data_IF_584899625122
#
_entry.id   IF_584899625122
#
_cell.length_a   1.000
_cell.length_b   1.000
_cell.length_c   1.000
_cell.angle_alpha   90.00
_cell.angle_beta   90.00
_cell.angle_gamma   90.00
#
_symmetry.space_group_name_H-M   'P 1'
#
loop_
_entity.id
_entity.type
_entity.pdbx_description
1 polymer ?
#
# COMPACT_ATOMS: atom_id res chain seq x y z
N UNK A 1 19.45 -13.26 -10.74
CA UNK A 1 17.95 -12.36 -10.49
C UNK A 1 16.58 -13.79 -9.83
N UNK A 2 16.70 -14.26 -8.57
CA UNK A 2 15.64 -15.34 -8.26
C UNK A 2 14.71 -14.52 -8.17
N UNK A 3 13.66 -14.91 -9.51
CA UNK A 3 12.44 -14.20 -9.61
C UNK A 3 11.59 -14.34 -8.23
N UNK A 4 11.30 -13.21 -7.24
CA UNK A 4 9.94 -13.63 -6.32
C UNK A 4 9.11 -14.01 -6.37
N UNK A 5 8.85 -15.65 -5.96
CA UNK A 5 8.12 -16.28 -6.82
C UNK A 5 6.44 -14.89 -5.93
N UNK A 6 5.03 -15.06 -6.58
CA UNK A 6 3.88 -14.37 -6.59
C UNK A 6 3.45 -15.16 -5.08
N UNK A 7 2.95 -13.97 -3.72
CA UNK A 7 2.38 -14.35 -2.32
C UNK A 7 0.67 -14.53 -3.44
N UNK A 8 0.35 -15.56 -3.02
CA UNK A 8 -1.25 -15.91 -2.82
C UNK A 8 -1.94 -15.96 -1.80
N UNK A 9 -3.22 -15.73 -1.50
CA UNK A 9 -4.41 -15.86 -0.88
C UNK A 9 -5.92 -16.82 -1.23
N UNK A 10 -5.50 -17.61 -0.31
CA UNK A 10 -6.37 -18.70 -1.39
C UNK A 10 -7.42 -20.02 -0.13
N UNK A 11 -8.17 -20.04 -0.19
CA UNK A 11 -8.55 -21.40 0.84
C UNK A 11 -7.84 -22.55 1.16
N UNK A 12 -8.03 -23.21 2.43
CA UNK A 12 -6.76 -24.17 2.79
C UNK A 12 -7.43 -25.65 1.75
N UNK A 13 -6.57 -26.13 1.03
CA UNK A 13 -7.12 -27.50 0.22
C UNK A 13 -7.01 -28.93 0.85
N UNK A 14 -7.46 -29.72 0.71
CA UNK A 14 -7.36 -31.59 1.23
C UNK A 14 -5.87 -31.80 1.16
N UNK A 15 -5.07 -31.17 0.23
CA UNK A 15 -3.69 -31.41 0.47
C UNK A 15 -2.91 -30.79 1.28
N UNK A 16 -3.52 -29.78 2.03
CA UNK A 16 -2.44 -28.94 2.94
C UNK A 16 -3.10 -29.35 4.24
N UNK A 17 -3.04 -30.97 4.71
CA UNK A 17 -3.47 -31.12 5.93
C UNK A 17 -2.03 -31.18 6.56
N UNK A 18 -0.77 -31.94 6.17
CA UNK A 18 0.43 -31.38 6.72
C UNK A 18 1.22 -30.74 7.02
N UNK A 19 1.13 -29.52 6.15
CA UNK A 19 1.85 -28.22 6.09
C UNK A 19 0.80 -27.33 7.34
N UNK A 20 -0.35 -27.43 7.50
CA UNK A 20 -1.52 -26.69 7.99
C UNK A 20 -1.39 -27.20 9.89
N UNK A 21 -1.20 -28.26 10.06
CA UNK A 21 -0.89 -29.06 11.10
C UNK A 21 0.32 -28.62 11.72
N UNK A 22 1.65 -28.65 11.08
CA UNK A 22 2.76 -28.10 11.43
C UNK A 22 2.78 -26.88 11.14
N UNK A 23 1.97 -25.53 10.85
CA UNK A 23 2.19 -24.46 11.18
C UNK A 23 1.39 -23.88 12.45
N UNK A 24 -0.03 -24.86 12.25
CA UNK A 24 -0.91 -25.41 13.90
C UNK A 24 0.33 -25.07 15.24
N UNK A 25 1.18 -26.05 15.28
CA UNK A 25 2.03 -26.40 16.41
C UNK A 25 2.95 -25.44 16.39
N UNK A 26 3.80 -25.16 15.55
CA UNK A 26 4.35 -24.05 15.33
C UNK A 26 4.16 -22.86 16.20
N UNK A 27 3.15 -22.35 15.58
CA UNK A 27 2.07 -20.92 16.46
C UNK A 27 1.62 -20.86 18.02
N UNK A 28 1.21 -22.58 18.00
CA UNK A 28 0.50 -23.07 19.19
C UNK A 28 1.64 -22.75 20.25
N UNK A 29 2.60 -23.11 20.11
CA UNK A 29 4.10 -22.49 20.89
C UNK A 29 4.21 -21.17 21.24
N UNK A 30 3.85 -20.02 20.49
CA UNK A 30 3.49 -18.75 20.79
C UNK A 30 2.30 -18.02 21.35
N UNK A 31 1.41 -19.14 21.44
CA UNK A 31 0.36 -18.86 22.17
C UNK A 31 -1.28 -18.24 20.91
N UNK A 32 -0.64 -18.95 19.79
CA UNK A 32 -1.43 -17.75 18.34
C UNK A 32 -2.36 -19.78 18.00
N UNK A 33 -3.72 -19.75 17.99
CA UNK A 33 -4.19 -20.47 17.52
C UNK A 33 -4.26 -20.50 15.43
N UNK A 34 -3.90 -21.38 15.61
CA UNK A 34 -3.41 -20.61 13.56
C UNK A 34 -4.35 -21.66 12.91
N UNK A 35 -5.53 -22.40 13.45
CA UNK A 35 -6.26 -23.25 12.64
C UNK A 35 -7.18 -23.14 13.94
N UNK A 36 -8.72 -22.43 13.37
CA UNK A 36 -9.49 -22.08 14.36
C UNK A 36 -10.40 -23.76 14.75
N UNK A 37 -10.82 -24.07 15.97
CA UNK A 37 -12.03 -24.82 15.97
C UNK A 37 -11.56 -25.93 15.19
N UNK A 38 -9.87 -26.49 15.01
CA UNK A 38 -10.20 -27.93 14.85
C UNK A 38 -9.89 -29.09 15.91
N UNK A 39 -10.61 -30.08 15.43
CA UNK A 39 -10.79 -30.83 16.40
C UNK A 39 -9.67 -32.65 16.21
N UNK A 40 -8.72 -32.31 17.12
CA UNK A 40 -7.04 -33.08 17.06
C UNK A 40 -8.09 -34.83 16.58
N UNK A 41 -7.41 -35.19 15.33
CA UNK A 41 -7.89 -36.76 15.38
C UNK A 41 -8.86 -36.58 14.25
N UNK A 42 -9.75 -35.56 14.03
CA UNK A 42 -10.39 -35.50 12.95
C UNK A 42 -10.64 -35.56 11.71
N UNK A 43 -11.81 -35.55 10.49
CA UNK A 43 -11.75 -35.79 9.09
C UNK A 43 -11.00 -34.18 8.44
N UNK A 44 -9.98 -34.15 7.79
CA UNK A 44 -9.50 -32.79 7.59
C UNK A 44 -10.24 -32.22 6.39
N UNK A 45 -10.97 -32.99 5.92
CA UNK A 45 -11.65 -32.77 4.17
C UNK A 45 -12.60 -32.47 4.72
N UNK A 46 -13.65 -32.96 6.02
CA UNK A 46 -14.78 -32.35 6.27
C UNK A 46 -14.33 -31.28 7.42
N UNK A 47 -13.41 -30.87 7.71
CA UNK A 47 -13.03 -29.33 8.67
C UNK A 47 -13.00 -28.39 7.44
N UNK A 48 -12.05 -29.11 6.03
CA UNK A 48 -11.88 -27.77 4.93
C UNK A 48 -13.30 -27.32 4.68
N UNK A 49 -14.03 -28.26 4.10
CA UNK A 49 -15.55 -28.43 3.90
C UNK A 49 -16.35 -27.29 4.40
N UNK A 50 -15.69 -27.22 6.19
CA UNK A 50 -16.84 -26.74 7.04
C UNK A 50 -16.21 -25.12 7.60
N UNK A 51 -15.23 -25.15 6.67
CA UNK A 51 -14.62 -23.07 6.74
C UNK A 51 -15.69 -22.93 5.77
N UNK A 52 -15.66 -23.15 4.29
CA UNK A 52 -16.65 -22.48 3.31
C UNK A 52 -17.99 -22.61 3.84
N UNK A 53 -18.33 -23.34 4.73
CA UNK A 53 -19.64 -23.17 5.47
C UNK A 53 -19.81 -22.18 6.13
N UNK A 54 -19.04 -22.08 6.96
CA UNK A 54 -18.48 -20.86 7.96
C UNK A 54 -19.00 -19.27 7.64
N UNK A 55 -17.88 -19.01 5.95
CA UNK A 55 -18.32 -17.97 5.14
C UNK A 55 -19.58 -17.80 4.87
N UNK A 56 -20.35 -18.47 4.77
CA UNK A 56 -21.93 -18.32 4.33
C UNK A 56 -22.98 -18.21 5.71
N UNK A 57 -21.99 -18.24 6.94
CA UNK A 57 -22.89 -18.60 8.16
C UNK A 57 -23.62 -20.06 8.81
N UNK A 58 -23.12 -20.99 8.00
CA UNK A 58 -23.49 -21.96 8.06
C UNK A 58 -22.66 -23.08 9.42
N UNK A 59 -23.18 -23.85 9.69
CA UNK A 59 -22.29 -24.79 10.73
C UNK A 59 -21.24 -23.66 11.72
N UNK A 60 -22.02 -22.88 12.36
CA UNK A 60 -21.20 -22.05 13.15
C UNK A 60 -21.75 -22.54 14.33
N UNK A 61 -20.61 -22.97 15.54
CA UNK A 61 -20.99 -23.25 16.59
C UNK A 61 -21.36 -21.45 17.72
N UNK A 62 -22.15 -21.88 18.98
CA UNK A 62 -22.05 -20.51 19.71
C UNK A 62 -21.31 -19.77 20.17
N UNK A 63 -21.79 -18.85 19.32
CA UNK A 63 -20.97 -17.30 19.78
C UNK A 63 -19.87 -16.48 18.97
N UNK A 64 -19.96 -18.00 17.30
CA UNK A 64 -19.16 -17.17 16.40
C UNK A 64 -20.09 -17.00 15.48
N UNK A 65 -19.22 -16.39 14.28
CA UNK A 65 -19.86 -15.07 13.20
C UNK A 65 -19.40 -15.62 11.91
N UNK A 66 -20.06 -15.29 11.30
CA UNK A 66 -19.76 -15.96 9.34
C UNK A 66 -18.55 -15.40 9.33
N UNK A 67 -17.45 -15.89 8.70
CA UNK A 67 -16.15 -15.29 8.66
C UNK A 67 -15.42 -16.46 7.18
N UNK A 68 -14.31 -15.83 6.59
CA UNK A 68 -13.70 -16.46 5.76
C UNK A 68 -12.68 -17.11 6.31
N UNK A 69 -11.69 -18.00 6.16
CA UNK A 69 -10.36 -18.27 6.09
C UNK A 69 -10.05 -18.55 4.92
N UNK A 70 -8.14 -18.24 5.33
CA UNK A 70 -7.81 -18.46 4.32
C UNK A 70 -5.92 -18.21 4.26
N UNK A 71 -5.07 -18.71 3.29
CA UNK A 71 -3.66 -19.40 4.00
C UNK A 71 -3.19 -18.09 2.89
N UNK A 72 -2.28 -17.57 3.37
CA UNK A 72 -1.14 -16.73 2.41
C UNK A 72 -0.33 -18.08 2.23
N UNK A 73 0.41 -18.57 0.94
CA UNK A 73 0.53 -19.66 -0.01
C UNK A 73 1.75 -18.74 -1.25
N UNK A 74 3.04 -19.31 -0.54
CA UNK A 74 4.87 -18.50 -1.70
C UNK A 74 5.02 -20.34 -1.85
N UNK A 75 5.38 -20.67 -3.17
CA UNK A 75 5.57 -21.81 -4.02
C UNK A 75 4.84 -23.04 -3.25
N UNK A 76 3.62 -23.17 -3.01
CA UNK A 76 2.91 -24.29 -2.37
C UNK A 76 3.05 -24.33 -1.18
N UNK A 77 4.02 -23.28 -0.39
CA UNK A 77 3.82 -23.63 1.02
C UNK A 77 2.99 -22.38 2.18
N UNK A 78 2.06 -22.58 3.12
CA UNK A 78 1.18 -21.95 3.83
C UNK A 78 2.54 -21.39 4.31
N UNK A 79 2.72 -20.22 4.51
CA UNK A 79 3.17 -18.86 5.08
C UNK A 79 2.16 -18.12 5.96
N UNK A 80 1.50 -18.34 6.34
CA UNK A 80 0.06 -17.38 7.28
C UNK A 80 -0.99 -17.99 7.14
N UNK A 81 -1.96 -16.88 7.90
CA UNK A 81 -3.50 -17.10 7.69
C UNK A 81 -4.12 -16.09 8.02
N UNK A 82 -5.31 -15.84 7.60
CA UNK A 82 -5.96 -14.93 7.48
C UNK A 82 -7.54 -15.78 8.34
N UNK A 83 -7.97 -14.54 9.19
CA UNK A 83 -9.56 -14.60 9.46
C UNK A 83 -10.53 -13.73 9.58
N UNK A 84 -11.19 -13.34 8.39
CA UNK A 84 -11.98 -12.28 8.01
C UNK A 84 -13.10 -12.45 8.96
N UNK A 85 -13.68 -11.86 10.04
CA UNK A 85 -15.35 -12.16 10.13
C UNK A 85 -15.80 -10.96 10.06
N UNK A 86 -17.19 -11.04 9.58
CA UNK A 86 -18.48 -10.35 8.34
C UNK A 86 -19.21 -9.55 9.35
N UNK A 87 -19.55 -9.92 11.47
CA UNK A 87 -19.47 -9.18 12.17
C UNK A 87 -19.37 -9.71 13.03
N UNK A 88 -19.36 -9.07 14.43
CA UNK A 88 -18.62 -8.59 15.83
C UNK A 88 -19.84 -9.31 16.94
N UNK A 89 -19.25 -10.24 17.51
CA UNK A 89 -20.16 -10.60 18.84
C UNK A 89 -19.46 -9.28 20.12
N UNK A 90 -20.21 -8.98 21.03
CA UNK A 90 -19.42 -8.41 22.55
C UNK A 90 -18.08 -8.34 22.40
N UNK A 91 -17.97 -9.85 22.45
CA UNK A 91 -15.99 -10.42 23.18
C UNK A 91 -15.64 -9.76 21.82
N UNK A 92 -16.25 -10.02 20.75
CA UNK A 92 -14.74 -9.71 19.47
C UNK A 92 -15.05 -8.07 19.00
N UNK A 93 -15.74 -7.31 19.51
CA UNK A 93 -16.19 -6.09 19.57
C UNK A 93 -15.12 -5.24 20.54
N UNK A 94 -14.58 -5.92 21.61
CA UNK A 94 -13.47 -5.63 22.51
C UNK A 94 -12.14 -6.23 22.61
N UNK A 95 -12.31 -7.54 21.93
CA UNK A 95 -10.76 -8.15 21.79
C UNK A 95 -10.40 -9.15 20.42
N UNK A 96 -11.31 -9.52 19.67
CA UNK A 96 -11.24 -10.29 18.71
C UNK A 96 -10.79 -9.45 17.34
N UNK A 97 -12.08 -8.51 17.01
CA UNK A 97 -12.05 -7.71 16.18
C UNK A 97 -12.38 -8.52 14.89
N UNK A 98 -12.27 -8.01 13.57
CA UNK A 98 -12.82 -8.27 11.92
C UNK A 98 -12.12 -9.49 11.87
N UNK A 99 -10.19 -8.70 11.93
CA UNK A 99 -9.50 -9.37 11.05
C UNK A 99 -8.22 -10.12 12.26
N UNK A 100 -8.08 -11.34 12.04
CA UNK A 100 -7.37 -12.09 12.63
C UNK A 100 -6.31 -12.74 11.90
N UNK A 101 -5.09 -12.35 11.75
CA UNK A 101 -3.84 -12.63 10.48
C UNK A 101 -2.30 -13.18 11.62
N UNK A 102 -2.07 -14.52 11.35
CA UNK A 102 -0.55 -14.22 11.62
C UNK A 102 0.86 -15.12 10.51
N UNK A 103 1.37 -15.14 10.63
CA UNK A 103 2.91 -14.90 10.02
C UNK A 103 3.77 -16.02 10.47
N UNK A 104 4.02 -16.97 9.84
CA UNK A 104 4.79 -18.46 10.32
C UNK A 104 6.57 -17.46 10.54
N UNK A 105 7.15 -18.19 11.53
CA UNK A 105 8.80 -17.28 11.64
C UNK A 105 9.55 -17.15 10.51
N UNK A 106 9.34 -18.23 9.58
CA UNK A 106 10.50 -18.21 8.70
C UNK A 106 9.77 -17.12 7.75
N UNK A 107 8.50 -16.85 7.55
CA UNK A 107 8.22 -16.14 6.14
C UNK A 107 8.30 -14.48 6.77
N UNK A 108 8.48 -13.68 7.91
CA UNK A 108 8.03 -12.62 8.57
C UNK A 108 9.37 -11.83 7.91
N UNK A 109 8.76 -10.62 8.17
CA UNK A 109 9.83 -9.22 7.29
C UNK A 109 9.74 -9.31 5.92
N UNK A 110 8.53 -10.43 5.46
CA UNK A 110 8.45 -10.40 3.53
C UNK A 110 7.22 -9.36 3.21
N UNK A 111 6.44 -9.12 3.98
CA UNK A 111 5.60 -7.81 3.36
C UNK A 111 3.75 -8.85 3.96
N UNK A 112 4.28 -10.29 4.15
CA UNK A 112 2.58 -11.13 3.77
C UNK A 112 1.76 -10.59 4.96
N UNK A 113 2.24 -9.75 5.95
CA UNK A 113 1.23 -9.63 7.27
C UNK A 113 0.17 -8.59 6.47
N UNK A 114 0.96 -7.73 6.02
CA UNK A 114 0.31 -6.42 4.90
C UNK A 114 -0.41 -6.93 3.98
N UNK A 115 -0.12 -7.76 3.29
CA UNK A 115 -0.88 -8.00 2.11
C UNK A 115 -2.05 -9.12 2.52
N UNK A 116 -1.86 -10.02 3.50
CA UNK A 116 -3.26 -10.60 4.27
C UNK A 116 -4.60 -9.79 4.84
N UNK A 117 -3.58 -8.47 5.62
CA UNK A 117 -4.71 -7.21 6.35
C UNK A 117 -5.50 -6.67 4.92
N UNK A 118 -4.77 -6.01 4.16
CA UNK A 118 -5.43 -5.78 2.87
C UNK A 118 -6.06 -6.81 2.33
N UNK A 119 -6.42 -8.04 2.25
CA UNK A 119 -7.12 -8.53 1.38
C UNK A 119 -8.31 -9.35 2.29
N UNK A 120 -7.99 -8.94 3.69
CA UNK A 120 -9.33 -8.75 4.81
C UNK A 120 -10.40 -7.46 4.26
N UNK A 121 -9.41 -6.69 4.65
CA UNK A 121 -10.52 -5.72 4.22
C UNK A 121 -11.22 -5.32 3.06
N UNK A 122 -10.85 -6.08 2.09
CA UNK A 122 -11.49 -6.00 1.17
C UNK A 122 -12.74 -6.79 1.15
N UNK A 123 -12.48 -7.89 1.47
CA UNK A 123 -13.72 -8.97 1.64
C UNK A 123 -14.99 -8.18 2.86
N UNK A 124 -14.21 -7.64 3.81
CA UNK A 124 -15.36 -6.86 4.72
C UNK A 124 -16.16 -5.64 3.75
N UNK A 125 -14.98 -5.14 3.08
CA UNK A 125 -15.50 -3.92 2.25
C UNK A 125 -16.84 -4.91 1.34
N UNK A 126 -16.66 -5.72 0.69
CA UNK A 126 -17.49 -6.21 -0.28
C UNK A 126 -19.03 -6.97 0.38
N UNK A 127 -18.81 -6.85 1.83
CA UNK A 127 -19.75 -7.54 3.27
C UNK A 127 -20.41 -5.80 3.15
N UNK A 128 -20.12 -4.43 2.88
CA UNK A 128 -20.74 -3.71 3.69
C UNK A 128 -20.25 -2.95 4.71
N UNK A 129 -18.73 -3.57 5.51
CA UNK A 129 -18.35 -2.91 6.65
C UNK A 129 -17.83 -1.47 6.22
N UNK A 130 -18.04 -0.58 6.32
CA UNK A 130 -16.81 0.25 6.27
C UNK A 130 -15.51 0.69 6.84
N UNK A 131 -15.47 0.63 8.31
CA UNK A 131 -14.78 0.34 9.16
C UNK A 131 -14.44 -0.88 9.74
N UNK A 132 -13.68 -1.66 9.96
CA UNK A 132 -12.94 -2.72 10.33
C UNK A 132 -12.18 -2.36 11.22
N UNK A 133 -12.94 -2.88 13.16
CA UNK A 133 -12.03 -3.41 13.79
C UNK A 133 -11.22 -4.16 13.65
N UNK A 134 -9.63 -3.86 14.25
CA UNK A 134 -8.57 -5.04 14.54
C UNK A 134 -8.07 -4.65 15.59
N UNK A 135 -7.65 -5.66 16.26
CA UNK A 135 -7.07 -5.56 18.05
C UNK A 135 -5.26 -6.55 17.88
N UNK A 136 -4.85 -5.98 18.67
CA UNK A 136 -3.17 -6.44 19.03
C UNK A 136 -3.46 -6.28 20.37
N UNK A 137 -2.10 -7.16 20.78
CA UNK A 137 -0.95 -7.30 22.32
C UNK A 137 -0.79 -5.46 22.14
N UNK A 138 -0.49 -4.99 23.20
CA UNK A 138 0.13 -3.41 23.66
C UNK A 138 1.44 -3.80 23.16
N UNK A 139 2.57 -4.76 23.15
CA UNK A 139 3.51 -5.53 23.34
C UNK A 139 3.69 -5.49 21.10
N UNK A 140 2.74 -5.77 20.79
CA UNK A 140 3.10 -6.41 19.23
C UNK A 140 2.96 -5.28 18.41
N UNK A 141 4.36 -4.74 18.62
CA UNK A 141 5.02 -3.61 17.79
C UNK A 141 4.79 -3.83 16.29
N UNK A 142 4.67 -5.08 15.91
CA UNK A 142 5.14 -5.79 14.32
C UNK A 142 3.71 -5.12 13.81
N UNK A 143 3.10 -6.08 14.43
CA UNK A 143 1.23 -5.93 14.41
C UNK A 143 0.62 -4.57 13.98
N UNK A 144 1.01 -3.83 15.41
CA UNK A 144 0.11 -2.11 15.10
C UNK A 144 1.31 -1.14 14.05
N UNK A 145 2.51 -1.82 13.23
CA UNK A 145 2.59 -0.77 12.13
C UNK A 145 1.98 -1.48 10.82
N UNK A 146 1.80 -2.52 11.06
CA UNK A 146 0.88 -2.98 9.76
C UNK A 146 -0.34 -2.28 10.08
N UNK A 147 -1.01 -2.54 10.79
CA UNK A 147 -2.16 -2.02 11.21
C UNK A 147 -2.22 -0.69 10.52
N UNK A 148 -1.45 0.10 11.50
CA UNK A 148 -1.20 1.85 11.08
C UNK A 148 -0.95 1.93 9.29
N UNK A 149 -0.32 1.37 8.56
CA UNK A 149 0.53 1.55 7.37
C UNK A 149 -0.59 0.54 6.71
N UNK A 150 -2.05 0.22 6.83
CA UNK A 150 -3.29 -0.20 6.37
C UNK A 150 -4.26 1.26 6.67
N UNK A 151 -3.62 2.08 7.39
CA UNK A 151 -4.98 3.16 7.53
C UNK A 151 -5.27 3.01 8.93
N UNK A 152 -5.18 2.01 9.68
CA UNK A 152 -5.73 1.74 11.33
C UNK A 152 -5.37 3.02 12.03
N UNK A 153 -6.56 3.75 12.80
CA UNK A 153 -6.10 4.57 14.27
C UNK A 153 -6.35 3.83 15.39
N UNK A 154 -5.94 4.49 16.19
CA UNK A 154 -5.88 3.69 17.08
C UNK A 154 -7.07 4.51 17.91
N UNK A 155 -7.94 3.41 18.77
CA UNK A 155 -9.10 3.85 19.24
C UNK A 155 -9.28 4.34 20.74
N UNK A 156 -9.33 5.91 20.99
CA UNK A 156 -8.54 6.43 21.59
C UNK A 156 -9.54 5.89 23.07
N UNK A 157 -10.36 5.44 23.01
CA UNK A 157 -11.56 5.57 23.96
C UNK A 157 -11.49 3.50 24.89
N UNK A 158 -10.59 2.81 23.91
CA UNK A 158 -10.51 1.22 24.65
C UNK A 158 -9.42 0.95 24.64
N UNK A 159 -8.09 1.25 24.95
CA UNK A 159 -6.96 0.45 25.66
C UNK A 159 -7.59 0.20 26.87
N UNK A 160 -7.50 -1.25 26.96
CA UNK A 160 -8.46 -1.63 27.92
C UNK A 160 -7.62 -3.29 28.53
N UNK A 161 -6.91 -3.42 29.51
CA UNK A 161 -6.45 -4.38 30.28
C UNK A 161 -7.55 -5.73 29.93
N UNK A 162 -6.95 -6.85 29.74
CA UNK A 162 -8.13 -7.93 29.52
C UNK A 162 -7.17 -8.88 30.00
N UNK A 163 -8.35 -9.77 30.45
CA UNK A 163 -8.09 -11.00 31.95
C UNK A 163 -6.54 -11.70 32.13
N UNK A 164 -5.71 -11.68 32.36
CA UNK A 164 -4.30 -11.64 32.70
C UNK A 164 -3.17 -10.30 32.49
N UNK A 165 -3.86 -8.70 32.10
CA UNK A 165 -2.69 -8.00 32.23
C UNK A 165 -1.85 -7.61 31.04
N UNK A 166 -2.54 -8.36 30.11
CA UNK A 166 -2.17 -7.69 28.66
C UNK A 166 -3.39 -7.13 27.97
N UNK A 167 -2.63 -5.66 28.12
CA UNK A 167 -3.83 -4.73 27.04
C UNK A 167 -3.85 -5.02 25.85
N UNK A 168 -4.97 -5.07 25.22
CA UNK A 168 -5.19 -4.92 23.99
C UNK A 168 -5.28 -3.80 23.49
N UNK A 169 -4.96 -3.52 22.28
CA UNK A 169 -5.05 -2.44 21.44
C UNK A 169 -5.95 -2.85 20.68
N UNK A 170 -7.17 -1.69 20.47
CA UNK A 170 -8.11 -1.55 19.66
C UNK A 170 -7.64 -0.54 18.36
N UNK A 171 -7.69 -0.80 16.99
CA UNK A 171 -7.39 -0.10 16.10
C UNK A 171 -8.94 -0.28 14.92
N UNK A 172 -9.70 1.33 14.56
CA UNK A 172 -10.23 1.37 13.54
C UNK A 172 -9.73 1.55 11.69
N UNK A 173 -10.15 0.73 11.64
CA UNK A 173 -9.08 0.83 10.08
C UNK A 173 -10.22 0.35 9.01
N UNK A 174 -10.07 1.86 8.04
CA UNK A 174 -11.24 2.41 6.61
C UNK A 174 -11.15 0.83 6.00
N UNK A 175 -11.53 0.26 5.54
CA UNK A 175 -12.06 -1.36 4.34
C UNK A 175 -11.31 -0.61 2.96
N UNK A 176 -11.95 0.38 2.44
CA UNK A 176 -11.67 1.47 1.78
C UNK A 176 -9.99 1.58 1.57
N UNK A 177 -8.85 1.13 1.04
CA UNK A 177 -7.41 1.94 1.13
C UNK A 177 -7.94 3.39 0.61
N UNK A 178 -7.38 4.06 1.58
CA UNK A 178 -6.83 5.52 0.81
C UNK A 178 -5.52 5.95 1.18
N UNK A 179 -5.21 7.26 0.09
CA UNK A 179 -3.80 7.19 -0.06
C UNK A 179 -3.30 7.98 1.70
N UNK A 180 -1.94 8.35 1.94
CA UNK A 180 -1.78 8.72 3.04
C UNK A 180 -2.00 10.11 2.95
N UNK A 181 -2.31 10.66 4.07
CA UNK A 181 -2.56 11.88 4.61
C UNK A 181 -1.23 12.66 5.01
N UNK A 182 -0.37 13.41 4.35
CA UNK A 182 0.71 13.82 4.85
C UNK A 182 0.54 15.17 5.33
N UNK A 183 1.06 15.43 6.39
CA UNK A 183 1.14 17.00 7.09
C UNK A 183 1.85 17.76 6.09
N UNK A 184 1.49 18.89 5.79
CA UNK A 184 2.13 19.75 5.37
C UNK A 184 3.09 20.22 5.66
N UNK A 185 4.48 19.78 5.98
CA UNK A 185 5.69 20.45 6.28
C UNK A 185 6.26 20.66 5.16
N UNK A 186 6.13 21.42 4.24
CA UNK A 186 7.04 22.08 3.35
C UNK A 186 7.74 23.44 3.40
N UNK A 187 8.20 23.57 3.13
CA UNK A 187 9.15 24.66 3.38
C UNK A 187 9.10 25.53 2.01
N UNK A 188 8.95 27.04 1.69
CA UNK A 188 8.97 27.73 0.33
C UNK A 188 10.61 27.48 0.47
N UNK A 189 10.93 27.60 -1.13
CA UNK A 189 12.38 27.99 -1.45
C UNK A 189 13.27 29.34 -1.03
N UNK A 190 14.48 29.39 -0.70
CA UNK A 190 14.93 30.50 -0.17
C UNK A 190 14.80 31.68 -1.09
N UNK A 191 14.47 32.85 -0.92
CA UNK A 191 14.62 34.13 -1.71
C UNK A 191 15.81 34.41 -2.57
N UNK A 192 16.94 34.31 -1.57
CA UNK A 192 19.14 34.48 -1.60
C UNK A 192 19.47 33.13 -2.19
N UNK A 193 18.61 32.20 -2.38
CA UNK A 193 19.93 30.62 -2.23
C UNK A 193 20.58 30.81 -3.74
N UNK A 194 21.82 30.33 -3.92
CA UNK A 194 22.37 30.14 -5.03
C UNK A 194 21.67 29.28 -6.42
N UNK A 195 22.28 29.20 -7.07
CA UNK A 195 21.81 28.50 -8.66
C UNK A 195 20.98 27.31 -8.25
N UNK A 196 22.06 26.05 -8.06
CA UNK A 196 21.59 24.83 -7.58
C UNK A 196 20.67 24.66 -7.01
N UNK A 197 20.96 25.03 -5.32
CA UNK A 197 19.77 25.51 -4.58
C UNK A 197 18.92 25.33 -4.80
N UNK A 198 18.60 26.25 -5.65
CA UNK A 198 17.16 27.24 -6.16
C UNK A 198 16.52 26.50 -6.77
N UNK A 199 17.26 25.68 -7.90
CA UNK A 199 16.80 24.52 -8.77
C UNK A 199 16.45 23.30 -8.02
N UNK A 200 17.15 23.00 -6.72
CA UNK A 200 16.59 21.76 -6.04
C UNK A 200 15.68 21.90 -5.10
N UNK A 201 15.60 23.40 -4.41
CA UNK A 201 14.52 23.95 -3.87
C UNK A 201 13.02 23.88 -4.04
N UNK A 202 12.99 24.64 -6.02
CA UNK A 202 11.96 24.72 -6.71
C UNK A 202 11.69 23.21 -6.83
N UNK A 203 12.27 22.12 -7.50
CA UNK A 203 11.97 20.95 -7.50
C UNK A 203 10.78 20.31 -6.25
N UNK A 204 11.87 20.38 -5.68
CA UNK A 204 11.83 19.79 -3.69
C UNK A 204 10.59 20.03 -3.54
N UNK A 205 9.86 21.26 -3.82
CA UNK A 205 8.52 22.04 -3.52
C UNK A 205 7.39 21.18 -4.42
N UNK A 206 7.33 21.19 -5.56
CA UNK A 206 6.83 20.52 -6.23
C UNK A 206 6.53 18.96 -6.16
N UNK A 207 8.09 18.72 -6.34
CA UNK A 207 7.41 16.59 -5.59
C UNK A 207 7.43 16.38 -4.17
N UNK A 208 7.32 17.38 -3.28
CA UNK A 208 6.68 17.13 -1.85
C UNK A 208 5.06 17.82 -1.63
N UNK A 209 4.70 18.76 -3.27
CA UNK A 209 2.95 19.35 -2.77
C UNK A 209 2.64 17.65 -3.16
N UNK A 210 3.02 16.97 -4.50
CA UNK A 210 1.67 16.05 -4.88
C UNK A 210 1.41 15.54 -4.01
N UNK A 211 1.99 14.15 -3.04
CA UNK A 211 1.68 13.83 -2.16
C UNK A 211 0.92 14.11 -1.16
N UNK A 212 0.99 15.41 -0.66
CA UNK A 212 -0.18 16.48 -0.28
C UNK A 212 -1.34 16.21 -0.74
N UNK A 213 -1.33 17.06 -1.64
CA UNK A 213 -2.87 17.09 -2.70
C UNK A 213 -3.70 15.28 -3.10
N UNK A 214 -2.51 14.69 -2.84
CA UNK A 214 -3.29 13.47 -3.29
C UNK A 214 -3.62 12.33 -1.98
N UNK A 215 -3.01 13.02 -0.93
CA UNK A 215 -3.37 12.20 0.28
C UNK A 215 -5.07 12.41 0.63
N UNK A 216 -5.25 11.20 1.52
CA UNK A 216 -6.64 10.80 2.09
C UNK A 216 -7.62 10.88 0.74
N UNK A 217 -7.84 10.17 -0.26
CA UNK A 217 -8.49 10.05 -0.55
C UNK A 217 -8.46 8.23 -1.40
N UNK A 218 -9.23 7.71 -1.40
CA UNK A 218 -9.46 6.52 -2.38
C UNK A 218 -8.82 6.14 -3.33
N UNK A 219 -8.72 4.52 -3.95
CA UNK A 219 -7.93 4.42 -4.99
C UNK A 219 -8.78 4.34 -6.25
N UNK A 220 -10.29 4.87 -5.96
CA UNK A 220 -11.31 4.97 -6.71
C UNK A 220 -11.49 6.59 -7.16
N UNK A 221 -10.97 7.04 -6.20
CA UNK A 221 -11.06 9.05 -6.54
C UNK A 221 -10.07 9.28 -7.09
N UNK A 222 -9.00 9.00 -6.61
CA UNK A 222 -7.80 8.65 -8.04
C UNK A 222 -7.59 8.34 -9.10
N UNK A 223 -8.34 7.35 -9.59
CA UNK A 223 -9.08 7.53 -10.70
C UNK A 223 -9.90 7.93 -11.63
N UNK A 224 -10.56 8.53 -10.73
CA UNK A 224 -11.85 9.27 -11.17
C UNK A 224 -10.96 10.50 -12.56
N UNK A 225 -11.95 10.53 -13.48
CA UNK A 225 -11.78 11.82 -14.58
C UNK A 225 -12.91 12.16 -13.99
N UNK A 226 -12.26 13.80 -13.51
CA UNK A 226 -13.35 14.47 -12.37
C UNK A 226 -13.90 15.59 -13.28
N UNK A 227 -12.86 16.25 -14.52
CA UNK A 227 -12.76 17.20 -15.03
C UNK A 227 -13.55 16.80 -16.86
N UNK A 228 -14.40 16.83 -17.42
CA UNK A 228 -14.72 16.62 -18.90
C UNK A 228 -14.39 17.43 -19.56
N UNK A 229 -13.91 17.50 -20.83
CA UNK A 229 -13.95 16.32 -21.75
C UNK A 229 -12.11 15.38 -21.75
N UNK A 230 -11.42 15.79 -20.18
CA UNK A 230 -10.82 15.29 -20.08
C UNK A 230 -9.74 14.11 -19.48
N UNK A 231 -9.26 13.53 -20.26
CA UNK A 231 -9.44 11.53 -19.15
C UNK A 231 -8.19 12.01 -18.46
N UNK A 232 -7.24 12.73 -17.90
CA UNK A 232 -6.77 13.03 -16.78
C UNK A 232 -7.39 12.57 -15.04
N UNK A 233 -6.32 11.84 -14.57
CA UNK A 233 -6.96 11.33 -12.98
C UNK A 233 -5.68 12.00 -12.47
N UNK A 234 -5.74 11.86 -11.06
CA UNK A 234 -4.49 11.95 -9.94
C UNK A 234 -3.86 11.05 -10.26
N UNK A 235 -4.11 9.58 -9.98
CA UNK A 235 -3.22 8.73 -10.68
C UNK A 235 -2.84 8.12 -11.69
N UNK A 236 -2.79 8.63 -12.91
CA UNK A 236 -2.59 9.03 -13.96
C UNK A 236 -1.32 10.43 -14.22
N UNK A 237 -1.32 11.37 -12.81
CA UNK A 237 -0.50 12.30 -12.73
C UNK A 237 0.15 11.80 -11.93
N UNK A 238 0.46 11.30 -10.85
CA UNK A 238 1.27 10.52 -9.96
C UNK A 238 2.05 9.16 -11.32
N UNK A 239 1.66 8.36 -11.86
CA UNK A 239 2.15 7.63 -12.84
C UNK A 239 3.37 8.61 -13.81
N UNK A 240 2.63 9.32 -14.70
CA UNK A 240 3.45 10.09 -15.47
C UNK A 240 4.54 10.97 -14.87
N UNK A 241 4.57 11.66 -13.78
CA UNK A 241 5.70 12.35 -13.07
C UNK A 241 6.38 11.22 -12.80
N UNK A 242 6.23 10.12 -11.87
CA UNK A 242 6.74 8.50 -11.67
C UNK A 242 7.60 8.43 -12.94
N UNK A 243 7.29 8.31 -13.96
CA UNK A 243 7.94 7.97 -15.74
C UNK A 243 9.03 8.81 -15.57
N UNK A 244 8.69 10.27 -15.69
CA UNK A 244 9.44 11.26 -16.24
C UNK A 244 10.47 11.86 -15.42
N UNK A 245 10.57 11.34 -13.94
CA UNK A 245 11.51 11.58 -13.18
C UNK A 245 13.13 10.67 -13.89
N UNK A 246 12.00 8.80 -13.57
CA UNK A 246 12.95 7.98 -14.21
C UNK A 246 13.55 8.51 -15.26
N UNK A 247 12.78 8.73 -16.11
CA UNK A 247 13.58 8.86 -17.94
C UNK A 247 14.65 9.95 -17.41
N UNK A 248 14.20 11.17 -16.79
CA UNK A 248 15.38 12.37 -17.11
C UNK A 248 16.23 12.09 -16.15
N UNK A 249 16.18 11.11 -15.06
CA UNK A 249 17.24 11.19 -13.74
C UNK A 249 17.79 10.14 -14.11
N UNK A 250 17.58 8.87 -14.39
CA UNK A 250 18.16 7.80 -14.38
C UNK A 250 18.87 7.12 -15.94
N UNK A 251 17.91 7.58 -17.19
CA UNK A 251 18.23 7.59 -18.40
C UNK A 251 19.00 8.55 -19.07
N UNK A 252 18.64 10.02 -19.01
CA UNK A 252 19.34 10.97 -19.48
C UNK A 252 20.73 11.96 -18.54
N UNK A 253 20.32 11.92 -17.20
CA UNK A 253 21.23 12.31 -16.67
C UNK A 253 22.39 10.86 -15.93
N UNK A 254 22.13 9.99 -15.49
CA UNK A 254 22.98 9.24 -15.47
C UNK A 254 23.33 8.00 -16.61
N UNK A 255 22.62 8.66 -17.84
CA UNK A 255 23.13 7.51 -18.87
C UNK A 255 22.61 6.21 -18.62
N UNK A 256 21.80 5.49 -17.85
CA UNK A 256 21.53 4.58 -17.75
C UNK A 256 20.24 4.14 -18.98
N UNK A 257 19.98 2.84 -19.02
CA UNK A 257 19.22 2.22 -19.82
C UNK A 257 18.27 1.77 -19.33
N UNK A 258 17.41 2.15 -18.88
CA UNK A 258 16.26 1.63 -17.89
C UNK A 258 14.66 1.74 -18.96
N UNK A 259 14.35 0.71 -18.40
CA UNK A 259 12.81 0.44 -19.71
C UNK A 259 11.81 1.40 -19.31
N UNK A 260 10.80 1.72 -19.97
CA UNK A 260 9.75 2.42 -19.68
C UNK A 260 8.84 2.10 -18.68
N UNK A 261 8.36 3.24 -17.71
CA UNK A 261 7.55 2.14 -16.59
C UNK A 261 6.29 1.73 -16.90
N UNK A 262 5.34 2.85 -17.75
CA UNK A 262 3.85 2.89 -18.72
C UNK A 262 4.20 2.94 -19.67
N UNK A 263 4.71 2.78 -19.96
CA UNK A 263 4.54 3.58 -21.95
C UNK A 263 5.58 2.29 -22.80
N UNK A 264 5.57 1.55 -23.06
CA UNK A 264 6.30 0.05 -23.43
C UNK A 264 5.16 -0.09 -24.53
N UNK A 265 3.74 -0.09 -24.43
CA UNK A 265 2.65 -0.70 -25.17
C UNK A 265 1.65 0.24 -25.50
N UNK A 266 1.36 1.38 -24.56
CA UNK A 266 0.44 2.48 -25.07
C UNK A 266 1.24 3.97 -24.94
N UNK A 267 1.54 4.50 -25.50
CA UNK A 267 2.73 5.82 -25.29
C UNK A 267 2.14 6.78 -24.25
N UNK A 268 0.74 6.62 -24.08
CA UNK A 268 0.20 7.11 -23.15
C UNK A 268 -0.62 6.57 -21.78
N UNK A 269 0.00 5.26 -21.52
CA UNK A 269 -0.17 4.39 -20.77
C UNK A 269 0.12 4.80 -19.44
N UNK A 270 0.85 5.76 -19.08
CA UNK A 270 0.70 6.37 -17.76
C UNK A 270 -0.24 7.49 -17.62
N UNK A 271 -1.28 7.83 -18.24
CA UNK A 271 -2.78 8.14 -18.10
C UNK A 271 -3.57 7.30 -18.27
N UNK A 272 -3.59 6.97 -19.19
CA UNK A 272 -4.73 5.88 -19.77
C UNK A 272 -5.08 4.25 -18.90
N UNK A 273 -3.55 4.13 -18.21
CA UNK A 273 -3.78 2.33 -17.65
C UNK A 273 -3.77 2.73 -16.20
N UNK A 274 -3.98 3.72 -15.82
CA UNK A 274 -4.39 4.52 -13.85
C UNK A 274 -5.36 3.48 -13.56
N UNK A 275 -5.14 2.32 -12.28
CA UNK A 275 -6.31 1.74 -11.71
C UNK A 275 -6.13 1.87 -10.38
N UNK A 276 -7.82 1.71 -10.04
CA UNK A 276 -7.31 2.03 -8.61
C UNK A 276 -6.56 0.27 -8.14
N UNK A 277 -6.62 -1.00 -8.62
CA UNK A 277 -6.30 -1.51 -8.05
C UNK A 277 -4.54 -1.66 -8.10
N UNK A 278 -3.83 -0.59 -8.82
CA UNK A 278 -2.37 -0.06 -8.64
C UNK A 278 -2.03 0.86 -8.20
N UNK A 279 -3.28 2.08 -7.52
CA UNK A 279 -2.85 3.14 -6.94
C UNK A 279 -1.97 3.55 -5.50
N UNK A 280 -1.80 1.86 -5.16
CA UNK A 280 -1.08 1.90 -3.82
C UNK A 280 0.10 1.87 -4.40
N UNK A 281 1.09 0.77 -5.75
CA UNK A 281 1.89 0.81 -5.93
C UNK A 281 2.47 1.89 -6.64
N UNK A 282 1.60 2.65 -7.16
CA UNK A 282 1.77 3.89 -7.68
C UNK A 282 2.52 5.07 -7.36
N UNK A 283 1.72 5.25 -5.97
CA UNK A 283 2.57 6.34 -5.22
C UNK A 283 4.09 5.07 -4.19
N UNK A 284 3.48 4.50 -4.25
CA UNK A 284 5.55 4.08 -3.18
C UNK A 284 6.32 3.93 -4.67
N UNK A 285 5.55 3.60 -6.02
CA UNK A 285 6.90 3.67 -7.22
C UNK A 285 7.32 5.21 -7.12
N UNK A 286 6.34 6.57 -7.05
CA UNK A 286 6.97 7.89 -7.14
C UNK A 286 7.94 7.90 -6.01
N UNK A 287 8.00 7.52 -4.72
CA UNK A 287 9.03 7.83 -3.61
C UNK A 287 9.57 7.23 -3.67
N UNK A 288 10.45 6.08 -4.25
CA UNK A 288 11.48 4.83 -4.77
C UNK A 288 12.04 5.68 -5.82
N UNK A 289 11.61 6.32 -6.81
CA UNK A 289 11.74 7.38 -8.08
C UNK A 289 12.55 8.49 -7.68
N UNK A 290 11.90 8.94 -6.60
CA UNK A 290 12.27 10.53 -6.14
C UNK A 290 13.51 10.01 -5.74
N UNK A 291 13.31 9.51 -4.72
CA UNK A 291 15.18 8.87 -3.69
C UNK A 291 16.18 8.67 -5.18
N UNK A 292 15.69 8.03 -6.08
CA UNK A 292 16.93 7.69 -7.09
C UNK A 292 17.52 9.27 -7.78
N UNK A 293 16.04 9.64 -8.36
CA UNK A 293 16.59 11.19 -9.15
C UNK A 293 17.53 11.88 -8.00
N UNK A 294 17.50 11.62 -6.91
CA UNK A 294 18.43 12.96 -5.91
C UNK A 294 19.32 11.93 -6.04
N UNK A 295 19.71 10.80 -5.77
CA UNK A 295 21.30 10.60 -5.95
C UNK A 295 21.51 10.48 -7.18
N UNK A 296 21.28 10.21 -8.12
CA UNK A 296 21.73 10.59 -9.67
C UNK A 296 21.84 12.03 -9.97
N UNK A 297 21.06 13.02 -9.36
CA UNK A 297 21.73 14.46 -9.67
C UNK A 297 22.69 14.96 -8.51
N UNK A 298 22.85 14.30 -7.44
CA UNK A 298 24.08 14.81 -6.60
C UNK A 298 25.09 14.05 -6.97
N UNK A 299 25.08 13.70 -7.96
CA UNK A 299 26.73 13.00 -8.57
C UNK A 299 27.35 13.88 -9.41
N UNK A 300 26.41 14.74 -10.07
CA UNK A 300 26.87 15.78 -11.29
C UNK A 300 27.08 16.80 -10.59
N UNK A 301 28.06 17.53 -10.59
CA UNK A 301 28.99 18.29 -9.95
C UNK A 301 28.24 19.99 -10.30
N UNK A 302 28.90 19.80 -11.55
CA UNK A 302 28.85 21.34 -12.92
C UNK A 302 27.61 21.17 -12.87
N UNK A 303 26.63 22.24 -13.07
CA UNK A 303 25.27 22.42 -13.77
C UNK A 303 25.49 22.52 -15.45
N UNK A 304 26.60 22.91 -16.00
CA UNK A 304 26.83 23.41 -17.15
C UNK A 304 27.14 22.07 -18.22
N UNK A 305 28.14 20.90 -17.14
CA UNK A 305 28.73 20.33 -17.97
C UNK A 305 27.66 19.33 -18.59
N UNK A 306 28.42 18.70 -20.25
CA UNK A 306 27.33 18.11 -20.65
C UNK A 306 27.15 16.82 -20.03
N UNK A 307 25.71 16.18 -20.05
CA UNK A 307 25.54 14.78 -20.21
C UNK A 307 25.53 13.97 -20.49
N UNK A 308 25.66 12.39 -20.23
CA UNK A 308 26.12 11.47 -20.63
C UNK A 308 25.01 11.02 -22.18
N UNK A 309 23.95 11.38 -21.88
CA UNK A 309 23.10 11.27 -22.90
C UNK A 309 22.64 12.23 -23.89
N UNK A 310 21.94 12.23 -25.34
CA UNK A 310 21.53 13.36 -26.14
C UNK A 310 20.08 13.52 -25.81
N UNK A 311 19.75 14.27 -26.16
CA UNK A 311 18.26 14.78 -26.86
C UNK A 311 18.11 15.56 -28.07
N UNK A 312 17.33 14.35 -29.08
CA UNK A 312 17.10 14.59 -30.68
C UNK A 312 18.16 14.89 -31.39
N UNK A 313 19.56 14.39 -30.64
CA UNK A 313 21.05 14.37 -31.28
C UNK A 313 21.85 15.49 -30.67
N UNK A 314 21.40 16.41 -29.34
CA UNK A 314 21.78 17.63 -28.92
C UNK A 314 22.27 17.06 -27.55
N UNK A 315 23.49 17.85 -27.07
CA UNK A 315 24.50 17.61 -25.94
C UNK A 315 23.04 18.60 -24.96
N UNK A 316 23.01 18.26 -23.64
CA UNK A 316 22.55 18.88 -22.62
C UNK A 316 22.87 18.99 -21.45
N UNK A 317 22.87 19.64 -20.45
CA UNK A 317 23.61 19.57 -19.37
C UNK A 317 22.19 19.52 -17.78
N UNK A 318 22.68 19.40 -16.93
CA UNK A 318 22.20 18.92 -15.37
C UNK A 318 21.14 20.42 -14.98
N UNK A 319 21.36 21.68 -15.58
CA UNK A 319 20.53 22.69 -15.55
C UNK A 319 19.67 22.95 -16.28
N UNK A 320 19.56 22.50 -17.26
CA UNK A 320 18.30 22.33 -18.59
C UNK A 320 17.63 21.07 -18.05
N UNK A 321 18.03 19.99 -17.23
CA UNK A 321 16.86 19.14 -17.03
C UNK A 321 16.10 19.37 -15.67
N UNK A 322 16.92 20.22 -15.10
CA UNK A 322 16.16 20.66 -13.38
C UNK A 322 15.24 21.61 -13.97
N UNK A 323 15.20 22.57 -14.42
CA UNK A 323 14.07 23.42 -15.28
C UNK A 323 13.03 22.72 -15.86
N UNK A 324 13.47 22.04 -16.68
CA UNK A 324 12.24 21.24 -17.57
C UNK A 324 11.54 19.97 -16.62
N UNK A 325 12.14 20.05 -15.68
CA UNK A 325 11.59 18.94 -14.34
C UNK A 325 10.79 20.14 -13.62
N UNK A 326 10.57 20.97 -13.38
CA UNK A 326 10.07 22.16 -12.58
C UNK A 326 9.20 22.26 -13.49
N UNK A 327 9.20 22.38 -14.88
CA UNK A 327 7.82 23.11 -15.41
C UNK A 327 7.02 21.82 -15.40
N UNK A 328 7.59 20.42 -15.84
CA UNK A 328 6.30 19.50 -15.70
C UNK A 328 5.86 19.60 -14.52
N UNK A 329 6.47 19.17 -13.21
CA UNK A 329 5.78 19.15 -11.94
C UNK A 329 5.01 20.72 -11.91
N UNK A 330 5.44 21.53 -12.34
CA UNK A 330 4.32 23.24 -11.98
C UNK A 330 3.50 22.93 -12.87
N UNK A 331 3.35 22.62 -14.16
CA UNK A 331 2.23 22.15 -15.21
C UNK A 331 1.22 21.36 -14.30
N UNK A 332 1.77 20.39 -14.04
CA UNK A 332 0.95 19.46 -13.15
C UNK A 332 0.07 19.41 -12.14
N UNK A 333 1.09 20.62 -11.40
CA UNK A 333 0.35 21.17 -10.09
C UNK A 333 -1.19 21.95 -10.47
N UNK A 334 -1.03 22.32 -11.12
CA UNK A 334 -2.22 23.12 -11.55
C UNK A 334 -3.35 22.29 -12.49
N UNK A 335 -3.07 21.22 -12.78
CA UNK A 335 -3.86 20.31 -13.33
C UNK A 335 -4.41 19.39 -11.82
N UNK A 336 -3.45 18.86 -10.91
CA UNK A 336 -3.77 18.13 -9.45
C UNK A 336 -5.22 19.42 -8.79
N UNK A 337 -5.22 20.51 -9.03
CA UNK A 337 -5.97 21.31 -7.98
C UNK A 337 -7.32 20.96 -8.62
N UNK A 338 -7.21 21.24 -9.85
CA UNK A 338 -8.85 21.73 -10.26
C UNK A 338 -9.80 19.85 -10.51
N UNK A 339 -8.30 18.96 -10.21
CA UNK A 339 -9.27 17.37 -10.67
C UNK A 339 -9.64 17.02 -8.91
N UNK A 340 -8.41 17.44 -7.76
CA UNK A 340 -8.79 17.21 -6.20
C UNK A 340 -10.24 18.24 -5.98
N UNK A 341 -10.32 19.12 -6.69
CA UNK A 341 -11.72 20.15 -5.96
C UNK A 341 -12.91 19.28 -6.57
N UNK A 342 -12.50 18.65 -7.70
CA UNK A 342 -13.65 18.59 -8.71
C UNK A 342 -14.46 16.87 -7.51
N UNK A 343 -13.09 16.27 -7.35
CA UNK A 343 -13.40 15.21 -6.67
C UNK A 343 -13.98 15.62 -5.21
N UNK A 344 -13.57 16.21 -4.60
CA UNK A 344 -14.08 16.64 -3.07
C UNK A 344 -14.13 17.20 -2.14
N UNK A 345 -14.13 18.88 -3.39
CA UNK A 345 -14.05 20.03 -2.87
C UNK A 345 -13.04 20.55 -2.08
N UNK A 346 -11.81 19.94 -1.92
CA UNK A 346 -11.03 20.16 -1.34
C UNK A 346 -9.89 21.35 -1.90
N UNK A 347 -9.97 22.36 -1.97
CA UNK A 347 -9.41 23.21 -2.82
C UNK A 347 -7.74 23.49 -2.52
N UNK A 348 -7.02 23.83 -3.67
CA UNK A 348 -5.55 23.98 -3.70
C UNK A 348 -4.94 25.07 -2.45
N UNK A 349 -3.32 25.35 -3.05
CA UNK A 349 -2.56 26.42 -2.14
C UNK A 349 -1.96 26.50 -3.22
#
# INVERSE_FOLDING_TARGET
>A
MTERSPLRIRSLGDDDEAQALAAHETLAAAGFEFLLELVPGGNWARYVRTLERHTVGEDLAPGRVPHSFLVADIDGRIAGRLSARYELTPYLAEVGGHIGYAVLPEFRRRGIASALLRHGLGLLAERGVDVALVTCDADNQASQRVIEGAGGHLDPEKPRAYEDQTTKLRFLVPTAWTSRRAADSREGPAFLAGERESLEQWLEFYRETLPVKVGGLTAEQLCTRSVTPSSLTLAGIVRHLTFVERYWFANVVAGEQQASLYCDVDPDGDFNDANPATAAEDLRRYDTELAASRERAARVLDLDAPLPALRHGEQLNLRWVYVHMIEEYARHMGHVDLLREAIDGVTGY
#
